data_IF_735260673140
#
_entry.id   IF_735260673140
#
_cell.length_a   1.000
_cell.length_b   1.000
_cell.length_c   1.000
_cell.angle_alpha   90.00
_cell.angle_beta   90.00
_cell.angle_gamma   90.00
#
_symmetry.space_group_name_H-M   'P 1'
#
loop_
_entity.id
_entity.type
_entity.pdbx_description
1 polymer ?
#
# COMPACT_ATOMS: atom_id res chain seq x y z
N UNK A 1 5.28 -7.29 -7.79
CA UNK A 1 5.55 -5.80 -8.74
C UNK A 1 6.71 -4.85 -8.79
N UNK A 2 6.43 -4.17 -7.85
CA UNK A 2 7.42 -2.92 -7.62
C UNK A 2 8.94 -3.57 -8.04
N UNK A 3 9.25 -4.35 -7.40
CA UNK A 3 10.72 -5.21 -7.33
C UNK A 3 10.99 -5.56 -8.39
N UNK A 4 10.07 -6.42 -9.14
CA UNK A 4 10.30 -6.70 -10.71
C UNK A 4 10.09 -5.79 -11.53
N UNK A 5 9.45 -4.48 -11.63
CA UNK A 5 9.68 -3.88 -12.74
C UNK A 5 11.14 -2.71 -12.40
N UNK A 6 11.78 -2.64 -10.96
CA UNK A 6 12.89 -2.09 -10.89
C UNK A 6 13.93 -2.86 -11.44
N UNK A 7 14.05 -3.88 -11.20
CA UNK A 7 14.95 -5.11 -11.71
C UNK A 7 14.87 -5.06 -13.37
N UNK A 8 13.67 -4.85 -13.59
CA UNK A 8 13.60 -4.93 -15.03
C UNK A 8 14.46 -3.52 -15.78
N UNK A 9 13.61 -2.47 -15.21
CA UNK A 9 14.34 -1.12 -15.24
C UNK A 9 16.10 -1.09 -14.97
N UNK A 10 16.66 -1.79 -13.93
CA UNK A 10 18.40 -1.76 -14.32
C UNK A 10 18.70 -2.60 -15.46
N UNK A 11 17.57 -3.55 -15.97
CA UNK A 11 18.44 -4.51 -16.93
C UNK A 11 17.94 -3.91 -18.42
N UNK A 12 17.02 -3.15 -18.72
CA UNK A 12 16.80 -2.75 -19.84
C UNK A 12 16.17 -0.97 -20.19
N UNK A 13 16.30 -0.31 -18.82
CA UNK A 13 16.38 1.08 -18.59
C UNK A 13 17.50 2.00 -19.41
N UNK A 14 17.34 2.70 -20.20
CA UNK A 14 18.00 3.97 -20.57
C UNK A 14 18.44 4.83 -19.47
N UNK A 15 20.19 5.21 -19.56
CA UNK A 15 20.51 6.21 -18.06
C UNK A 15 19.74 7.39 -18.87
N UNK A 16 19.97 8.33 -17.88
CA UNK A 16 18.91 9.63 -17.70
C UNK A 16 17.78 9.32 -18.06
N UNK A 17 16.96 8.24 -17.86
CA UNK A 17 15.63 8.10 -18.46
C UNK A 17 15.08 8.11 -16.62
N UNK A 18 13.48 8.36 -16.48
CA UNK A 18 12.72 8.30 -15.53
C UNK A 18 11.54 7.44 -16.15
N UNK A 19 11.46 6.21 -15.08
CA UNK A 19 10.23 5.49 -15.27
C UNK A 19 9.00 5.19 -14.11
N UNK A 20 7.75 5.93 -14.34
CA UNK A 20 6.76 5.57 -13.24
C UNK A 20 6.14 3.99 -13.53
N UNK A 21 6.29 3.95 -11.93
CA UNK A 21 5.89 2.68 -11.99
C UNK A 21 4.50 2.01 -10.98
N UNK A 22 3.50 1.93 -11.92
CA UNK A 22 2.23 1.87 -11.33
C UNK A 22 1.33 0.09 -10.98
N UNK A 23 -0.03 0.48 -10.94
CA UNK A 23 -0.60 -0.92 -10.93
C UNK A 23 -1.77 -1.34 -11.63
N UNK A 24 -2.18 -2.52 -11.75
CA UNK A 24 -3.01 -3.05 -13.01
C UNK A 24 -4.69 -2.35 -12.24
N UNK A 25 -4.83 -1.88 -11.80
CA UNK A 25 -6.34 -0.87 -11.16
C UNK A 25 -5.98 0.75 -11.23
N UNK A 26 -7.62 0.90 -11.54
CA UNK A 26 -7.85 2.13 -11.19
C UNK A 26 -7.65 2.31 -10.02
N UNK A 27 -7.40 3.99 -9.58
CA UNK A 27 -7.84 5.05 -8.48
C UNK A 27 -8.78 4.02 -7.19
N UNK A 28 -8.12 3.73 -6.34
CA UNK A 28 -8.98 3.58 -5.07
C UNK A 28 -8.72 4.69 -3.85
N UNK A 29 -9.84 4.43 -2.94
CA UNK A 29 -10.13 5.63 -1.91
C UNK A 29 -9.59 4.78 -0.95
N UNK A 30 -9.16 5.52 0.07
CA UNK A 30 -8.97 4.57 1.54
C UNK A 30 -10.29 3.89 2.26
N UNK A 31 -10.88 4.58 1.75
CA UNK A 31 -12.46 4.02 2.05
C UNK A 31 -12.72 2.71 1.78
N UNK A 32 -12.68 2.74 0.33
CA UNK A 32 -12.99 0.81 -0.47
C UNK A 32 -11.52 0.22 0.43
N UNK A 33 -10.29 0.74 0.24
CA UNK A 33 -9.39 0.00 0.63
C UNK A 33 -9.51 -0.63 1.87
N UNK A 34 -10.09 0.05 3.25
CA UNK A 34 -10.38 -0.49 4.51
C UNK A 34 -11.41 -1.25 4.33
N UNK A 35 -12.55 -1.07 3.79
CA UNK A 35 -13.51 -1.78 3.48
C UNK A 35 -13.38 -3.04 2.67
N UNK A 36 -12.06 -3.66 2.07
CA UNK A 36 -11.92 -4.72 1.31
C UNK A 36 -10.76 -5.87 2.58
N UNK A 37 -10.13 -5.11 3.26
CA UNK A 37 -9.42 -4.93 3.96
C UNK A 37 -10.06 -6.13 5.65
N UNK A 38 -11.11 -5.20 5.71
CA UNK A 38 -11.92 -5.72 7.00
C UNK A 38 -13.01 -7.44 6.70
N UNK A 39 -13.37 -6.88 5.27
CA UNK A 39 -13.96 -8.39 5.00
C UNK A 39 -13.27 -9.74 4.62
N UNK A 40 -11.68 -9.21 4.25
CA UNK A 40 -11.08 -10.26 4.66
C UNK A 40 -10.39 -10.97 6.22
N UNK A 41 -10.91 -9.50 7.30
CA UNK A 41 -10.56 -10.22 8.08
C UNK A 41 -12.05 -10.96 9.08
N UNK A 42 -12.95 -10.56 8.18
CA UNK A 42 -14.19 -11.44 8.82
C UNK A 42 -14.59 -10.16 10.01
N UNK A 43 -14.45 -9.05 9.78
CA UNK A 43 -14.72 -7.62 10.94
C UNK A 43 -15.80 -6.61 9.90
N UNK A 44 -16.78 -6.05 10.89
CA UNK A 44 -17.88 -5.26 10.43
C UNK A 44 -16.93 -3.37 10.40
N UNK A 45 -18.16 -2.87 9.68
CA UNK A 45 -18.19 -1.33 9.77
C UNK A 45 -17.60 -0.83 11.17
N UNK A 46 -17.96 -1.61 11.99
CA UNK A 46 -18.23 -0.48 13.54
C UNK A 46 -16.15 -0.42 14.20
N UNK A 47 -15.09 -1.26 13.50
CA UNK A 47 -13.82 -1.44 13.66
C UNK A 47 -13.43 -0.41 12.28
N UNK A 48 -13.85 0.83 12.03
CA UNK A 48 -13.79 1.64 11.33
C UNK A 48 -14.04 3.02 12.06
N UNK A 49 -13.01 3.59 12.24
CA UNK A 49 -13.54 5.15 13.16
C UNK A 49 -12.61 6.67 12.10
N UNK A 50 -13.38 7.36 12.25
CA UNK A 50 -13.44 8.87 11.41
C UNK A 50 -12.68 9.65 12.18
N UNK A 51 -11.59 9.93 11.91
CA UNK A 51 -10.14 11.16 12.86
C UNK A 51 -9.84 12.48 11.86
N UNK A 52 -9.68 13.15 12.61
CA UNK A 52 -9.07 14.75 11.86
C UNK A 52 -8.47 14.35 10.79
N UNK A 53 -8.24 14.89 9.49
CA UNK A 53 -7.68 14.97 8.66
C UNK A 53 -6.49 15.24 8.89
N UNK A 54 -5.46 14.81 7.83
CA UNK A 54 -4.28 15.31 7.96
C UNK A 54 -3.72 16.61 7.30
N UNK A 55 -3.29 17.65 7.78
CA UNK A 55 -3.00 19.07 6.87
C UNK A 55 -2.35 18.61 6.07
N UNK A 56 -2.89 18.76 5.49
CA UNK A 56 -1.95 19.12 3.64
C UNK A 56 -2.60 18.05 2.92
N UNK A 57 -3.87 16.97 3.15
CA UNK A 57 -3.81 15.76 2.76
C UNK A 57 -4.52 15.94 0.93
N UNK A 58 -2.97 15.37 0.28
CA UNK A 58 -3.20 15.20 -1.18
C UNK A 58 -4.26 14.51 -1.45
N UNK A 59 -5.42 14.49 -1.85
CA UNK A 59 -6.59 13.65 -2.24
C UNK A 59 -6.93 12.53 -2.98
N UNK A 60 -5.62 12.46 -4.24
CA UNK A 60 -5.64 11.72 -5.47
C UNK A 60 -4.04 11.26 -5.41
N UNK A 61 -3.31 10.47 -5.61
CA UNK A 61 -2.38 10.26 -6.78
C UNK A 61 -2.86 9.48 -7.57
N UNK A 62 -1.81 9.77 -8.98
CA UNK A 62 -2.27 8.64 -10.23
C UNK A 62 -1.49 9.17 -10.53
N UNK A 63 -0.51 7.80 -11.42
CA UNK A 63 0.95 7.56 -12.50
C UNK A 63 0.66 7.06 -13.46
N UNK A 64 1.02 7.68 -14.44
CA UNK A 64 1.10 7.08 -15.95
C UNK A 64 2.47 6.38 -16.42
N UNK A 65 2.01 5.10 -16.02
CA UNK A 65 3.22 4.26 -16.20
C UNK A 65 3.26 3.18 -17.75
N UNK A 66 2.34 4.16 -18.53
CA UNK A 66 3.27 4.06 -19.93
C UNK A 66 4.40 3.72 -20.70
N UNK A 67 5.58 4.11 -19.78
CA UNK A 67 6.40 4.62 -20.73
C UNK A 67 7.55 2.96 -20.34
N UNK A 68 6.97 2.65 -18.78
CA UNK A 68 7.69 0.99 -18.60
C UNK A 68 7.02 -0.10 -18.99
N UNK A 69 5.72 0.48 -19.68
CA UNK A 69 4.86 -0.57 -20.57
C UNK A 69 5.90 -0.76 -21.39
N UNK A 70 6.52 -0.24 -22.14
CA UNK A 70 6.82 -0.03 -23.36
C UNK A 70 8.18 -0.94 -23.15
N UNK A 71 8.34 -1.23 -22.01
CA UNK A 71 10.01 -1.98 -21.35
C UNK A 71 9.50 -3.28 -21.35
N UNK A 72 7.93 -4.01 -21.88
CA UNK A 72 7.93 -4.91 -21.70
C UNK A 72 7.43 -5.54 -20.08
N UNK A 73 6.89 -4.56 -19.06
CA UNK A 73 6.73 -4.62 -18.13
C UNK A 73 5.14 -4.61 -17.46
N UNK A 74 4.28 -5.54 -16.68
CA UNK A 74 3.42 -5.37 -16.54
C UNK A 74 3.22 -5.70 -15.19
N UNK A 75 2.03 -4.95 -14.18
CA UNK A 75 1.86 -5.87 -12.54
C UNK A 75 1.26 -6.88 -12.78
N UNK A 76 1.71 -7.99 -12.16
CA UNK A 76 1.28 -9.22 -12.17
C UNK A 76 0.12 -9.64 -11.28
N UNK A 77 -0.06 -9.09 -10.26
CA UNK A 77 -1.34 -9.08 -9.32
C UNK A 77 -2.53 -8.31 -9.46
N UNK A 78 -3.73 -8.29 -9.27
CA UNK A 78 -4.79 -7.69 -9.41
C UNK A 78 -4.38 -7.29 -7.89
N UNK A 79 -5.73 -6.12 -7.46
CA UNK A 79 -5.21 -5.69 -6.52
C UNK A 79 -6.16 -6.18 -5.68
N UNK A 80 -7.26 -6.88 -6.24
CA UNK A 80 -7.95 -7.89 -4.33
C UNK A 80 -7.07 -8.99 -3.91
N UNK A 81 -6.23 -9.64 -4.99
CA UNK A 81 -5.29 -10.71 -4.61
C UNK A 81 -4.38 -10.08 -3.42
N UNK A 82 -3.76 -9.12 -4.17
CA UNK A 82 -2.27 -8.64 -3.28
C UNK A 82 -2.75 -7.56 -1.98
N UNK A 83 -4.29 -7.43 -1.77
CA UNK A 83 -4.68 -7.14 -0.43
C UNK A 83 -4.67 -8.58 0.49
N UNK A 84 -6.08 -9.37 -0.11
CA UNK A 84 -6.05 -10.63 0.69
C UNK A 84 -4.35 -11.69 0.80
N UNK A 85 -3.29 -11.62 0.21
CA UNK A 85 -2.42 -11.94 0.03
C UNK A 85 -1.38 -11.04 1.22
N UNK A 86 -1.34 -9.67 1.42
CA UNK A 86 -1.03 -9.08 2.41
C UNK A 86 -1.65 -9.23 3.70
N UNK A 87 -2.47 -8.82 4.02
CA UNK A 87 -3.77 -9.48 5.32
C UNK A 87 -3.39 -10.52 5.68
N UNK A 88 -3.26 -11.64 4.62
CA UNK A 88 -2.90 -13.36 5.28
C UNK A 88 -1.45 -13.17 5.61
N UNK A 89 -0.51 -12.46 5.17
CA UNK A 89 0.52 -12.43 5.56
C UNK A 89 0.90 -11.77 7.17
N UNK A 90 0.41 -10.82 7.15
CA UNK A 90 0.52 -9.55 8.43
C UNK A 90 -0.38 -10.99 9.51
N UNK A 91 -1.32 -11.95 9.21
CA UNK A 91 -2.15 -12.80 10.09
C UNK A 91 -0.70 -13.81 10.48
N UNK A 92 -0.06 -14.68 9.58
CA UNK A 92 0.52 -15.50 10.01
C UNK A 92 2.36 -14.94 10.62
N UNK A 93 2.31 -13.73 9.93
CA UNK A 93 3.84 -13.16 10.54
C UNK A 93 3.38 -12.10 11.37
N UNK A 94 2.97 -12.75 12.64
CA UNK A 94 3.07 -11.93 14.17
C UNK A 94 4.46 -12.03 14.87
N UNK A 95 4.94 -12.87 14.99
CA UNK A 95 6.57 -12.27 15.50
C UNK A 95 7.01 -11.48 15.13
N UNK A 96 6.97 -11.16 13.89
CA UNK A 96 7.63 -10.51 12.54
C UNK A 96 7.27 -8.86 12.80
N UNK A 97 5.91 -8.16 13.13
CA UNK A 97 5.56 -7.55 13.50
C UNK A 97 5.19 -6.92 14.57
N UNK A 98 5.13 -7.85 15.45
CA UNK A 98 4.83 -7.36 17.46
C UNK A 98 6.14 -6.81 18.08
N UNK A 99 7.20 -7.40 17.62
CA UNK A 99 8.57 -6.44 18.22
C UNK A 99 8.82 -5.44 17.26
N UNK A 100 8.50 -4.64 16.07
CA UNK A 100 8.14 -3.44 15.73
C UNK A 100 7.49 -2.61 16.26
N UNK A 101 6.50 -2.96 16.91
CA UNK A 101 5.12 -1.84 17.94
C UNK A 101 5.50 -1.54 19.15
N UNK A 102 7.45 -2.16 19.38
CA UNK A 102 7.59 -0.82 20.87
C UNK A 102 8.27 -0.21 20.89
N UNK A 103 8.97 0.12 22.07
CA UNK A 103 9.98 1.71 22.23
C UNK A 103 8.97 2.28 21.19
N UNK A 104 9.75 3.27 20.73
CA UNK A 104 9.70 4.55 19.59
C UNK A 104 8.18 4.65 18.84
N UNK A 105 7.78 3.34 18.06
CA UNK A 105 6.86 3.04 17.99
C UNK A 105 5.71 3.19 18.56
N UNK A 106 5.67 2.84 19.76
CA UNK A 106 4.16 2.88 20.72
C UNK A 106 4.16 4.49 20.85
N UNK A 107 5.53 5.62 21.16
CA UNK A 107 5.26 6.79 21.65
C UNK A 107 4.88 7.48 20.47
N UNK A 108 5.24 7.09 19.27
CA UNK A 108 4.39 7.82 18.19
C UNK A 108 3.24 7.74 17.95
N UNK A 109 2.34 6.61 18.49
CA UNK A 109 1.43 6.45 18.41
C UNK A 109 0.76 6.99 19.18
N UNK A 110 0.85 7.26 20.37
CA UNK A 110 0.22 7.47 21.31
C UNK A 110 0.12 9.09 21.67
N UNK A 111 1.65 9.99 20.84
CA UNK A 111 1.39 10.68 20.43
C UNK A 111 0.60 11.22 19.29
N UNK A 112 0.28 10.57 18.18
CA UNK A 112 -0.31 10.92 17.11
C UNK A 112 -1.97 10.71 17.70
N UNK A 113 -2.07 9.82 18.18
CA UNK A 113 -3.45 9.32 17.91
C UNK A 113 -4.23 8.99 19.85
N UNK A 114 -3.21 8.83 20.34
CA UNK A 114 -3.49 8.60 21.97
C UNK A 114 -4.26 10.08 22.73
N UNK A 115 -4.09 10.92 22.52
CA UNK A 115 -5.12 12.54 22.31
C UNK A 115 -6.64 11.95 21.69
N UNK A 116 -7.36 11.41 22.51
CA UNK A 116 -8.89 12.05 22.25
C UNK A 116 -9.03 13.37 23.03
#
# INVERSE_FOLDING_TARGET
DHCSAIDLILKKGKIGERYMIGSDHKEISNIQLIKKVLKIMKKDGDWMEFVTDRLGHDRKYAVDWSKIKKLGWKPKYKLDDSIRLTVEWYMHNESWWKKIKSGEFRKHYEKTYGKK
#
